data_IF_272403594450
#
_entry.id   IF_272403594450
#
_cell.length_a   1.000
_cell.length_b   1.000
_cell.length_c   1.000
_cell.angle_alpha   90.00
_cell.angle_beta   90.00
_cell.angle_gamma   90.00
#
_symmetry.space_group_name_H-M   'P 1'
#
loop_
_entity.id
_entity.type
_entity.pdbx_description
1 polymer ?
#
# COMPACT_ATOMS: atom_id res chain seq x y z
N UNK A 1 -14.35 -8.73 -32.89
CA UNK A 1 -15.45 -7.91 -32.95
C UNK A 1 -15.11 -6.01 -33.23
N UNK A 2 -15.85 -5.83 -34.59
CA UNK A 2 -15.76 -4.56 -35.39
C UNK A 2 -15.31 -3.56 -34.13
N UNK A 3 -15.86 -2.96 -33.10
CA UNK A 3 -16.19 -2.19 -32.09
C UNK A 3 -14.55 -2.45 -31.48
N UNK A 4 -14.10 -3.62 -30.66
CA UNK A 4 -12.83 -3.17 -30.51
C UNK A 4 -11.69 -2.90 -31.23
N UNK A 5 -11.56 -3.53 -32.26
CA UNK A 5 -10.65 -2.77 -33.54
C UNK A 5 -10.33 -1.27 -33.96
N UNK A 6 -12.09 -0.73 -33.47
CA UNK A 6 -11.99 1.02 -33.95
C UNK A 6 -11.77 1.50 -32.62
N UNK A 7 -11.71 0.92 -31.30
CA UNK A 7 -11.30 1.19 -29.98
C UNK A 7 -9.86 1.22 -29.73
N UNK A 8 -8.77 0.35 -30.39
CA UNK A 8 -7.48 -0.21 -30.34
C UNK A 8 -6.74 1.19 -30.18
N UNK A 9 -6.72 2.29 -30.69
CA UNK A 9 -6.07 3.36 -30.57
C UNK A 9 -6.37 4.20 -29.42
N UNK A 10 -7.46 3.85 -28.56
CA UNK A 10 -8.08 4.74 -27.19
C UNK A 10 -7.60 3.57 -26.02
N UNK A 11 -7.24 2.60 -25.89
CA UNK A 11 -7.09 1.47 -24.66
C UNK A 11 -6.39 2.37 -24.46
N UNK A 12 -5.12 2.53 -24.41
CA UNK A 12 -4.52 3.22 -23.17
C UNK A 12 -4.67 4.10 -22.34
N UNK A 13 -5.98 4.59 -22.87
CA UNK A 13 -6.54 5.65 -22.00
C UNK A 13 -8.03 5.48 -21.47
N UNK A 14 -8.80 4.24 -22.01
CA UNK A 14 -9.60 3.74 -21.39
C UNK A 14 -9.64 2.65 -20.39
N UNK A 15 -8.84 1.69 -21.36
CA UNK A 15 -8.31 0.31 -20.30
C UNK A 15 -8.11 0.74 -18.87
N UNK A 16 -6.97 1.78 -18.08
CA UNK A 16 -7.07 1.99 -17.05
C UNK A 16 -8.14 2.45 -15.89
N UNK A 17 -9.07 3.38 -16.80
CA UNK A 17 -10.36 3.60 -16.32
C UNK A 17 -11.51 2.22 -15.49
N UNK A 18 -11.49 1.68 -16.36
CA UNK A 18 -12.22 0.56 -17.11
C UNK A 18 -12.03 -0.34 -15.68
N UNK A 19 -10.52 -0.76 -15.84
CA UNK A 19 -9.96 -1.69 -15.13
C UNK A 19 -9.79 -0.95 -13.44
N UNK A 20 -10.21 -0.18 -13.18
CA UNK A 20 -10.51 0.80 -12.11
C UNK A 20 -12.02 0.49 -11.47
N UNK A 21 -12.55 0.82 -12.35
CA UNK A 21 -14.20 0.86 -11.63
C UNK A 21 -14.51 -0.46 -11.79
N UNK A 22 -13.93 -1.45 -12.37
CA UNK A 22 -14.16 -2.94 -12.00
C UNK A 22 -14.75 -3.10 -10.53
N UNK A 23 -13.98 -2.10 -9.82
CA UNK A 23 -13.67 -2.35 -8.27
C UNK A 23 -14.59 -1.68 -7.81
N UNK A 24 -16.03 -0.88 -8.26
CA UNK A 24 -16.66 0.15 -7.73
C UNK A 24 -17.61 -0.05 -6.58
N UNK A 25 -17.33 0.75 -5.33
CA UNK A 25 -18.20 -0.26 -4.22
C UNK A 25 -19.73 -1.03 -5.04
N UNK A 26 -20.35 -0.09 -5.96
CA UNK A 26 -21.30 -0.64 -6.50
C UNK A 26 -20.99 -1.93 -7.48
N UNK A 27 -21.79 -3.07 -7.35
CA UNK A 27 -21.77 -4.36 -8.00
C UNK A 27 -22.52 -4.21 -9.26
N UNK A 28 -23.13 -3.45 -9.75
CA UNK A 28 -23.57 -3.27 -10.73
C UNK A 28 -23.02 -2.21 -12.00
N UNK A 29 -21.98 -1.50 -11.10
CA UNK A 29 -20.85 -0.74 -11.87
C UNK A 29 -19.74 -1.82 -12.18
N UNK A 30 -19.45 -2.79 -11.32
CA UNK A 30 -18.36 -3.34 -10.90
C UNK A 30 -19.10 -4.68 -12.52
N UNK A 31 -20.01 -5.31 -12.73
CA UNK A 31 -20.29 -6.05 -13.53
C UNK A 31 -20.75 -5.15 -15.16
N UNK A 32 -21.10 -3.98 -15.26
CA UNK A 32 -21.25 -3.29 -16.10
C UNK A 32 -19.26 -3.35 -16.77
N UNK A 33 -18.75 -2.76 -15.92
CA UNK A 33 -17.16 -2.66 -16.40
C UNK A 33 -16.59 -3.83 -16.66
N UNK A 34 -16.69 -4.65 -15.85
CA UNK A 34 -16.45 -6.27 -16.25
C UNK A 34 -16.43 -6.34 -17.55
N UNK A 35 -18.30 -6.57 -17.87
CA UNK A 35 -18.57 -6.59 -18.93
C UNK A 35 -17.94 -6.18 -20.33
N UNK A 36 -17.66 -5.23 -19.99
CA UNK A 36 -17.09 -3.97 -21.23
C UNK A 36 -15.51 -4.72 -21.33
N UNK A 37 -15.02 -4.82 -20.07
CA UNK A 37 -13.39 -4.31 -20.42
C UNK A 37 -13.24 -6.59 -21.14
N UNK A 38 -14.32 -7.14 -20.77
CA UNK A 38 -14.24 -8.81 -21.57
C UNK A 38 -14.19 -8.51 -23.07
N UNK A 39 -15.55 -7.68 -22.95
CA UNK A 39 -15.88 -7.30 -25.12
C UNK A 39 -14.71 -6.60 -25.47
N UNK A 40 -13.88 -5.64 -24.73
CA UNK A 40 -12.76 -5.04 -25.46
C UNK A 40 -11.36 -5.97 -25.75
N UNK A 41 -11.23 -6.75 -24.76
CA UNK A 41 -9.59 -7.52 -25.06
C UNK A 41 -10.05 -8.96 -24.68
N UNK A 42 -9.46 -9.34 -25.15
CA UNK A 42 -9.80 -11.15 -25.34
C UNK A 42 -8.87 -11.23 -24.33
N UNK A 43 -7.53 -11.21 -23.80
CA UNK A 43 -6.76 -11.47 -22.43
C UNK A 43 -6.80 -10.27 -21.69
N UNK A 44 -7.81 -10.04 -20.62
CA UNK A 44 -7.81 -9.28 -19.64
C UNK A 44 -6.64 -9.18 -18.93
N UNK A 45 -5.48 -10.41 -18.08
CA UNK A 45 -4.40 -10.18 -17.50
C UNK A 45 -2.95 -9.75 -18.62
N UNK A 46 -2.67 -9.39 -19.76
CA UNK A 46 -2.12 -9.59 -20.64
C UNK A 46 -2.55 -7.97 -21.40
N UNK A 47 -3.48 -7.48 -20.57
CA UNK A 47 -4.33 -6.30 -21.14
C UNK A 47 -3.51 -5.44 -20.09
N UNK A 48 -3.66 -6.15 -18.35
CA UNK A 48 -3.24 -5.27 -17.32
C UNK A 48 -1.36 -5.25 -17.36
N UNK A 49 -1.00 -6.20 -17.84
CA UNK A 49 0.72 -6.23 -18.47
C UNK A 49 1.09 -5.23 -19.22
N UNK A 50 -0.08 -5.26 -20.35
CA UNK A 50 0.34 -3.85 -21.52
C UNK A 50 0.09 -2.41 -21.14
N UNK A 51 -0.42 -2.72 -20.40
CA UNK A 51 -1.07 -0.86 -19.74
C UNK A 51 -0.76 -0.80 -18.55
N UNK A 52 0.35 -1.59 -17.98
CA UNK A 52 0.65 -1.32 -16.71
C UNK A 52 0.65 -0.20 -16.02
N UNK A 53 1.73 0.38 -16.90
CA UNK A 53 1.99 1.94 -16.04
C UNK A 53 0.89 3.07 -15.87
N UNK A 54 0.39 2.91 -17.11
CA UNK A 54 -1.11 3.72 -16.88
C UNK A 54 -2.64 3.13 -16.13
N UNK A 55 -2.04 1.76 -15.77
CA UNK A 55 -3.21 1.47 -14.75
C UNK A 55 -2.73 1.95 -13.49
N UNK A 56 -1.47 1.69 -13.03
CA UNK A 56 -1.13 2.20 -11.71
C UNK A 56 -0.82 4.15 -11.66
N UNK A 57 -0.87 4.18 -12.66
CA UNK A 57 -1.17 5.96 -12.78
C UNK A 57 -2.49 6.12 -12.59
N UNK A 58 -3.40 5.59 -13.15
CA UNK A 58 -4.68 6.09 -12.78
C UNK A 58 -5.12 5.50 -11.33
N UNK A 59 -4.84 4.30 -10.51
CA UNK A 59 -4.98 4.08 -9.38
C UNK A 59 -4.13 4.82 -8.35
N UNK A 60 -2.92 5.75 -8.39
CA UNK A 60 -2.10 6.14 -7.89
C UNK A 60 -2.61 7.93 -7.74
N UNK A 61 -3.54 7.82 -8.86
CA UNK A 61 -4.16 9.63 -9.01
C UNK A 61 -5.56 9.58 -8.01
N UNK A 62 -6.41 8.54 -8.34
CA UNK A 62 -7.48 7.79 -7.61
C UNK A 62 -7.57 7.67 -6.58
N UNK A 63 -6.71 7.09 -5.47
CA UNK A 63 -6.24 7.13 -4.86
C UNK A 63 -6.28 8.80 -3.62
N UNK A 64 -5.66 9.33 -3.99
CA UNK A 64 -5.51 11.19 -3.60
C UNK A 64 -6.67 11.52 -4.38
N UNK A 65 -7.64 11.13 -4.63
CA UNK A 65 -8.90 12.02 -5.16
C UNK A 65 -9.88 12.48 -4.15
N UNK A 66 -10.85 13.05 -4.52
CA UNK A 66 -11.68 13.77 -3.74
C UNK A 66 -12.41 12.68 -3.32
N UNK A 67 -13.06 12.02 -4.30
CA UNK A 67 -14.25 11.33 -4.11
C UNK A 67 -14.28 9.77 -3.52
N UNK A 68 -14.45 9.20 -2.54
CA UNK A 68 -13.89 8.25 -1.82
C UNK A 68 -14.20 6.68 -2.34
N UNK A 69 -15.18 6.80 -3.28
CA UNK A 69 -15.63 5.83 -4.11
C UNK A 69 -14.52 5.26 -4.69
N UNK A 70 -14.06 6.57 -5.58
CA UNK A 70 -12.72 6.06 -6.32
C UNK A 70 -11.62 6.07 -5.63
N UNK A 71 -11.39 6.49 -4.65
CA UNK A 71 -10.39 6.00 -3.52
C UNK A 71 -10.37 4.07 -3.18
N UNK A 72 -11.28 3.89 -2.69
CA UNK A 72 -11.79 3.01 -2.30
C UNK A 72 -12.00 1.58 -3.77
N UNK A 73 -11.85 1.94 -4.86
CA UNK A 73 -11.92 1.06 -6.10
C UNK A 73 -10.51 1.17 -6.37
N UNK A 74 -10.01 2.50 -6.25
CA UNK A 74 -8.31 2.49 -6.41
C UNK A 74 -7.60 1.49 -5.50
N UNK A 75 -7.83 1.58 -4.02
CA UNK A 75 -6.87 0.67 -3.34
C UNK A 75 -7.29 -0.90 -3.61
N UNK A 76 -8.37 -1.45 -4.22
CA UNK A 76 -8.48 -2.79 -4.35
C UNK A 76 -7.98 -2.77 -5.69
N UNK A 77 -8.33 -2.03 -6.78
CA UNK A 77 -7.51 -1.95 -7.89
C UNK A 77 -6.09 -2.37 -8.32
N UNK A 78 -5.37 -0.98 -7.25
CA UNK A 78 -3.85 -1.24 -7.17
C UNK A 78 -3.39 -2.74 -6.62
N UNK A 79 -3.72 -2.89 -5.21
CA UNK A 79 -3.80 -4.40 -4.67
C UNK A 79 -3.78 -5.50 -5.36
N UNK A 80 -4.80 -5.45 -6.34
CA UNK A 80 -4.93 -6.94 -7.29
C UNK A 80 -3.68 -6.34 -8.64
N UNK A 81 -3.66 -5.29 -9.10
CA UNK A 81 -2.57 -4.96 -10.18
C UNK A 81 -0.99 -5.43 -9.71
N UNK A 82 -0.76 -5.48 -8.18
CA UNK A 82 -0.10 -5.75 -7.64
C UNK A 82 0.54 -7.09 -7.34
N UNK A 83 -0.90 -8.00 -7.48
CA UNK A 83 -0.28 -9.51 -7.47
C UNK A 83 0.23 -10.07 -8.68
N UNK A 84 1.65 -10.81 -8.82
CA UNK A 84 2.17 -12.22 -9.97
C UNK A 84 2.66 -10.82 -10.70
N UNK A 85 3.02 -9.71 -10.18
CA UNK A 85 3.64 -9.06 -11.08
C UNK A 85 5.10 -9.17 -10.84
N UNK A 86 6.41 -8.93 -11.69
CA UNK A 86 7.85 -8.97 -11.71
C UNK A 86 7.59 -7.71 -10.87
N UNK A 87 9.00 -7.18 -10.15
CA UNK A 87 9.93 -6.67 -9.35
C UNK A 87 9.92 -5.28 -10.05
N UNK A 88 10.22 -5.60 -11.13
CA UNK A 88 11.10 -4.49 -12.03
C UNK A 88 9.80 -3.33 -12.35
N UNK A 89 8.63 -4.05 -12.32
CA UNK A 89 6.95 -3.24 -12.77
C UNK A 89 7.25 -2.76 -11.65
N UNK A 90 7.12 -3.64 -10.59
CA UNK A 90 6.22 -2.79 -9.32
C UNK A 90 7.04 -1.28 -8.50
N UNK A 91 8.28 -1.67 -8.65
CA UNK A 91 9.66 -1.10 -7.68
C UNK A 91 9.35 1.14 -8.27
N UNK A 92 9.00 1.62 -9.53
CA UNK A 92 8.59 2.62 -9.51
C UNK A 92 7.44 3.26 -9.02
N UNK A 93 6.63 2.34 -8.51
CA UNK A 93 5.80 3.08 -8.40
C UNK A 93 5.42 2.79 -6.70
N UNK A 94 6.37 2.22 -5.85
CA UNK A 94 6.59 1.75 -4.57
C UNK A 94 6.16 2.94 -3.64
N UNK A 95 7.40 3.65 -3.69
CA UNK A 95 7.44 5.06 -3.12
C UNK A 95 6.07 6.02 -2.70
N UNK A 96 5.43 6.16 -3.76
CA UNK A 96 3.78 6.78 -4.08
C UNK A 96 3.09 6.06 -3.97
N UNK A 97 2.59 4.65 -3.86
CA UNK A 97 2.12 3.80 -3.24
C UNK A 97 2.09 3.43 -2.20
N UNK A 98 2.93 3.46 -1.11
CA UNK A 98 3.35 3.69 0.34
C UNK A 98 2.84 4.44 0.99
N UNK A 99 3.31 5.66 0.38
CA UNK A 99 2.70 7.00 1.03
C UNK A 99 1.39 7.09 0.73
N UNK A 100 0.62 7.34 -0.23
CA UNK A 100 -0.40 7.15 -0.26
C UNK A 100 -1.44 5.70 0.58
N UNK A 101 -0.90 4.54 1.02
CA UNK A 101 -1.50 4.03 1.53
C UNK A 101 -1.45 3.95 2.70
N UNK A 102 -0.57 4.76 3.05
CA UNK A 102 -0.46 4.96 4.48
C UNK A 102 -1.47 5.65 5.09
N UNK A 103 -1.51 7.03 4.18
CA UNK A 103 -2.23 8.03 4.15
C UNK A 103 -4.41 7.58 3.94
N UNK A 104 -4.66 6.53 3.34
CA UNK A 104 -5.43 5.94 3.00
C UNK A 104 -6.24 5.45 4.14
N UNK A 105 -5.44 4.83 5.09
CA UNK A 105 -5.47 3.71 6.12
C UNK A 105 -5.59 4.93 7.12
N UNK A 106 -6.05 6.22 6.81
CA UNK A 106 -6.34 7.33 7.93
C UNK A 106 -7.68 7.98 7.19
N UNK A 107 -8.61 7.57 6.27
CA UNK A 107 -9.75 7.81 5.57
C UNK A 107 -10.50 7.97 6.36
N UNK A 108 -11.45 9.86 5.88
CA UNK A 108 -12.66 9.18 7.10
C UNK A 108 -13.72 8.34 6.80
N UNK A 109 -13.53 8.01 5.03
CA UNK A 109 -14.74 6.68 5.02
C UNK A 109 -14.19 5.43 5.49
N UNK A 110 -14.48 4.54 6.42
CA UNK A 110 -14.22 3.10 6.83
C UNK A 110 -14.36 1.90 5.90
N UNK A 111 -14.39 2.00 4.59
CA UNK A 111 -14.85 1.01 3.41
C UNK A 111 -13.42 1.47 2.88
N UNK A 112 -13.04 2.53 2.24
CA UNK A 112 -11.95 3.28 2.12
C UNK A 112 -10.58 2.39 2.73
N UNK A 113 -10.74 3.06 4.58
CA UNK A 113 -9.57 2.23 5.11
C UNK A 113 -9.48 0.71 5.42
N UNK A 114 -10.27 -0.20 5.39
CA UNK A 114 -11.04 -1.53 4.16
C UNK A 114 -9.75 -1.68 3.28
N UNK A 115 -10.77 -0.88 2.44
CA UNK A 115 -9.81 -1.01 0.94
C UNK A 115 -8.06 -1.06 0.96
N UNK A 116 -7.81 0.16 1.30
CA UNK A 116 -6.47 0.55 2.10
C UNK A 116 -5.65 -0.24 2.44
N UNK A 117 -6.34 -1.00 3.90
CA UNK A 117 -5.50 -2.18 4.62
C UNK A 117 -5.62 -3.37 3.51
N UNK A 118 -5.76 -3.46 2.61
CA UNK A 118 -5.98 -5.01 1.60
C UNK A 118 -4.23 -4.58 0.52
N UNK A 119 -4.62 -3.16 0.30
CA UNK A 119 -3.36 -2.36 -0.75
C UNK A 119 -2.44 -2.39 0.40
N UNK A 120 -2.38 -2.00 1.50
CA UNK A 120 -0.89 -2.06 2.61
C UNK A 120 -0.82 -3.06 2.63
N UNK A 121 -1.18 -4.15 3.02
CA UNK A 121 -0.57 -5.49 3.04
C UNK A 121 -0.11 -6.30 1.64
N UNK A 122 -1.09 -5.99 0.65
CA UNK A 122 -0.05 -6.14 -0.90
C UNK A 122 1.05 -5.82 -0.98
N UNK A 123 1.40 -4.37 -0.43
CA UNK A 123 2.78 -3.69 -0.52
C UNK A 123 3.59 -4.14 0.44
N UNK A 124 3.09 -4.83 1.64
CA UNK A 124 3.96 -4.81 2.40
C UNK A 124 4.76 -6.72 1.97
N UNK A 125 3.80 -7.11 1.59
CA UNK A 125 4.40 -8.63 0.59
C UNK A 125 5.16 -8.41 -0.44
N UNK A 126 5.31 -7.64 -1.38
CA UNK A 126 5.98 -7.31 -2.00
C UNK A 126 7.18 -6.34 -1.81
N UNK A 127 7.34 -5.70 -0.99
CA UNK A 127 8.10 -4.90 -0.13
C UNK A 127 9.23 -5.87 0.51
N UNK A 128 8.82 -6.74 1.19
CA UNK A 128 9.23 -8.05 1.73
C UNK A 128 10.13 -8.61 0.90
N UNK A 129 9.70 -9.35 -0.04
CA UNK A 129 10.58 -9.73 -0.78
C UNK A 129 11.38 -8.98 -1.91
N UNK A 130 11.22 -7.93 -1.79
CA UNK A 130 11.55 -6.94 -2.70
C UNK A 130 13.36 -6.38 -1.72
N UNK A 131 13.09 -6.16 -0.65
CA UNK A 131 14.23 -6.27 0.50
C UNK A 131 15.00 -7.49 0.80
N UNK A 132 14.42 -8.61 0.28
CA UNK A 132 15.38 -9.40 0.57
C UNK A 132 16.29 -10.15 -0.22
N UNK A 133 17.25 -10.07 0.28
CA UNK A 133 18.52 -10.42 -0.63
C UNK A 133 18.89 -12.17 -1.54
N UNK A 134 17.96 -12.76 -1.02
CA UNK A 134 18.12 -14.11 -1.18
C UNK A 134 17.10 -14.11 -2.81
N UNK A 135 16.20 -12.90 -2.72
CA UNK A 135 15.08 -13.35 -3.91
C UNK A 135 15.36 -12.01 -4.74
N UNK A 136 15.88 -11.07 -4.50
CA UNK A 136 15.92 -10.07 -5.39
C UNK A 136 17.52 -9.31 -5.40
N UNK A 137 17.86 -8.91 -6.74
CA UNK A 137 19.62 -8.21 -7.02
C UNK A 137 19.64 -7.32 -5.90
N UNK A 138 21.08 -7.27 -5.56
CA UNK A 138 21.47 -6.23 -4.54
C UNK A 138 21.17 -4.89 -4.95
N UNK A 139 21.13 -4.01 -6.07
CA UNK A 139 20.93 -2.77 -6.26
C UNK A 139 19.45 -2.67 -6.25
N UNK A 140 18.64 -3.54 -6.62
CA UNK A 140 17.35 -2.96 -6.36
C UNK A 140 16.72 -3.28 -4.65
N UNK A 141 17.01 -4.44 -4.03
CA UNK A 141 16.92 -4.24 -2.80
C UNK A 141 17.53 -3.21 -1.85
N UNK A 142 18.64 -2.89 -2.07
CA UNK A 142 19.57 -1.61 -1.46
C UNK A 142 18.11 -0.28 -2.01
N UNK A 143 18.45 0.05 -3.42
CA UNK A 143 17.19 1.19 -3.35
C UNK A 143 16.19 0.66 -3.13
N UNK A 144 15.16 -0.20 -3.09
CA UNK A 144 13.75 -0.90 -2.30
C UNK A 144 14.31 -0.26 -0.95
N UNK A 145 14.90 -0.91 -0.22
CA UNK A 145 14.89 -0.51 1.26
C UNK A 145 15.41 1.31 1.83
N UNK A 146 16.26 2.04 0.78
CA UNK A 146 16.77 3.09 0.82
C UNK A 146 15.22 4.01 0.70
N UNK A 147 14.32 3.64 -0.19
CA UNK A 147 13.20 4.98 -0.28
C UNK A 147 11.75 4.07 0.46
N UNK A 148 12.01 3.40 0.91
CA UNK A 148 10.56 2.52 1.98
C UNK A 148 10.73 2.62 3.75
N UNK A 149 12.53 2.69 3.97
CA UNK A 149 12.31 2.61 5.49
C UNK A 149 12.27 4.34 5.70
N UNK A 150 12.25 4.89 5.24
CA UNK A 150 12.06 6.87 5.45
C UNK A 150 10.44 6.57 5.67
N UNK A 151 10.11 6.24 4.53
CA UNK A 151 8.48 6.12 4.71
C UNK A 151 7.60 5.84 5.72
N UNK A 152 8.33 4.77 6.14
CA UNK A 152 7.49 4.15 7.19
C UNK A 152 7.76 4.38 8.57
N UNK A 153 8.80 5.17 8.83
CA UNK A 153 9.61 5.62 10.03
C UNK A 153 8.90 7.27 10.04
N UNK A 154 8.84 7.80 8.77
CA UNK A 154 8.44 9.14 9.17
C UNK A 154 6.85 9.37 8.67
N UNK A 155 6.28 8.42 8.07
CA UNK A 155 4.93 8.66 8.07
C UNK A 155 4.13 7.96 8.74
N UNK A 156 4.44 6.40 8.63
CA UNK A 156 3.90 5.99 9.68
C UNK A 156 3.87 5.01 10.87
N UNK A 157 5.10 5.24 11.63
CA UNK A 157 5.03 5.29 13.12
C UNK A 157 4.60 6.33 13.46
N UNK A 158 5.13 7.50 12.88
CA UNK A 158 4.44 8.62 13.49
C UNK A 158 3.47 9.46 13.05
N UNK A 159 2.82 8.64 12.28
CA UNK A 159 0.66 9.13 12.31
C UNK A 159 0.29 8.83 13.55
N UNK A 160 -0.52 10.04 13.73
CA UNK A 160 -1.61 9.96 14.72
C UNK A 160 -2.66 9.39 14.46
N UNK A 161 -2.76 8.32 13.52
CA UNK A 161 -3.91 7.55 13.09
C UNK A 161 -2.96 6.08 14.37
N UNK A 162 -4.07 5.78 15.14
CA UNK A 162 -3.40 4.80 16.07
C UNK A 162 -3.36 3.30 15.25
N UNK A 163 -4.31 2.77 14.30
CA UNK A 163 -4.05 2.06 13.56
C UNK A 163 -2.82 2.48 12.39
N UNK A 164 -2.88 3.02 11.56
CA UNK A 164 -1.60 3.02 11.16
C UNK A 164 -0.23 3.25 11.46
N UNK A 165 0.07 4.11 12.85
CA UNK A 165 1.02 3.61 13.66
C UNK A 165 1.45 2.05 13.67
N UNK A 166 0.20 1.43 14.28
CA UNK A 166 0.28 0.15 14.75
C UNK A 166 0.98 -1.04 13.77
N UNK A 167 -0.05 -0.58 12.89
CA UNK A 167 0.27 -1.21 11.44
C UNK A 167 1.93 -1.19 10.73
N UNK A 168 2.16 0.25 10.67
CA UNK A 168 3.73 0.47 10.44
C UNK A 168 4.74 -0.31 11.31
N UNK A 169 4.62 0.09 12.90
CA UNK A 169 5.69 -0.61 13.78
C UNK A 169 5.49 -2.16 13.32
N UNK A 170 3.89 -2.98 13.49
CA UNK A 170 4.08 -4.03 13.17
C UNK A 170 4.70 -5.05 11.65
N UNK A 171 5.03 -3.58 10.44
CA UNK A 171 5.41 -4.16 9.21
C UNK A 171 6.99 -3.73 9.20
N UNK A 172 7.50 -2.98 10.04
CA UNK A 172 8.98 -2.40 10.33
C UNK A 172 9.55 -3.56 10.91
N UNK A 173 8.98 -3.90 11.99
CA UNK A 173 9.98 -5.14 12.49
C UNK A 173 10.19 -6.07 11.12
N UNK A 174 9.45 -6.73 10.94
CA UNK A 174 9.57 -7.39 9.44
C UNK A 174 10.09 -7.40 8.08
N UNK A 175 10.54 -5.90 8.12
CA UNK A 175 11.04 -5.02 7.46
C UNK A 175 12.52 -5.16 7.39
N UNK A 176 12.51 -4.85 8.55
CA UNK A 176 14.35 -4.88 8.98
C UNK A 176 14.68 -6.26 9.30
N UNK A 177 14.00 -7.58 9.94
CA UNK A 177 14.10 -8.70 9.20
C UNK A 177 14.62 -9.64 8.26
N UNK A 178 13.64 -9.33 7.10
CA UNK A 178 13.65 -9.03 5.57
C UNK A 178 14.56 -8.42 5.19
N UNK A 179 15.11 -7.54 5.36
CA UNK A 179 15.90 -6.42 4.70
C UNK A 179 17.60 -6.86 4.69
N UNK A 180 18.02 -7.65 6.27
CA UNK A 180 18.82 -7.80 6.72
C UNK A 180 20.56 -7.11 6.83
N UNK A 181 21.31 -7.10 5.96
CA UNK A 181 22.30 -6.28 6.51
C UNK A 181 21.87 -5.01 5.16
N UNK A 182 21.01 -4.93 4.68
CA UNK A 182 20.48 -3.65 3.74
C UNK A 182 20.10 -2.55 4.88
N UNK A 183 19.46 -3.25 6.04
CA UNK A 183 18.91 -1.81 6.93
C UNK A 183 20.10 -1.37 7.30
N UNK A 184 21.34 -1.48 7.93
CA UNK A 184 22.63 -1.09 8.85
C UNK A 184 22.51 0.27 8.51
N UNK A 185 21.99 1.08 7.02
CA UNK A 185 22.04 3.00 7.29
C UNK A 185 20.93 2.77 7.73
N UNK A 186 19.80 2.25 7.95
CA UNK A 186 18.30 2.74 8.71
C UNK A 186 18.52 2.85 10.44
N UNK A 187 18.88 1.42 10.60
CA UNK A 187 19.11 1.02 12.25
C UNK A 187 19.59 2.38 13.11
N UNK A 188 20.46 3.38 13.02
CA UNK A 188 19.85 4.59 14.11
C UNK A 188 18.64 5.16 14.15
N UNK A 189 17.83 5.66 13.07
CA UNK A 189 16.81 5.92 12.96
C UNK A 189 15.52 4.54 13.27
N UNK A 190 15.67 3.34 13.23
CA UNK A 190 14.85 2.48 13.65
C UNK A 190 15.15 2.47 15.54
N UNK A 191 16.23 2.87 15.65
CA UNK A 191 16.05 3.08 17.26
C UNK A 191 15.55 3.90 17.55
N UNK A 192 15.72 4.90 17.09
CA UNK A 192 15.28 6.23 17.57
C UNK A 192 13.32 6.19 17.86
N UNK A 193 13.09 5.61 16.57
CA UNK A 193 11.67 5.76 16.10
C UNK A 193 10.72 4.72 17.11
N UNK A 194 11.60 3.43 17.32
CA UNK A 194 10.87 2.52 18.23
C UNK A 194 11.07 3.06 19.59
N UNK A 195 11.68 3.61 19.98
CA UNK A 195 12.16 3.74 21.18
C UNK A 195 10.81 5.22 21.85
N UNK A 196 10.68 5.92 21.13
CA UNK A 196 9.67 6.73 20.55
C UNK A 196 8.20 5.92 21.08
N UNK A 197 7.96 5.30 19.76
CA UNK A 197 6.99 4.23 19.61
C UNK A 197 6.54 3.93 21.01
N UNK A 198 7.60 2.99 21.33
CA UNK A 198 7.43 2.37 22.97
C UNK A 198 6.59 3.10 23.54
N UNK A 199 6.62 4.20 23.96
CA UNK A 199 6.37 5.42 24.93
C UNK A 199 4.45 6.02 24.78
N UNK A 200 5.14 5.92 22.93
CA UNK A 200 2.85 6.34 22.76
C UNK A 200 2.25 4.91 22.39
N UNK A 201 2.67 3.90 22.69
CA UNK A 201 2.07 2.76 22.16
C UNK A 201 1.33 2.32 23.85
N UNK A 202 2.10 2.64 25.08
CA UNK A 202 2.13 2.50 26.27
C UNK A 202 0.55 2.42 26.79
N UNK A 203 -0.50 1.61 27.52
CA UNK A 203 -1.87 1.76 27.84
C UNK A 203 -2.11 2.98 28.53
N UNK A 204 -2.69 3.94 28.43
CA UNK A 204 -2.98 5.35 29.40
C UNK A 204 -3.11 4.59 31.20
N UNK A 205 -3.48 3.36 31.11
CA UNK A 205 -3.71 2.61 32.35
C UNK A 205 -2.40 2.57 32.77
N UNK A 206 -1.76 1.80 32.35
CA UNK A 206 0.04 1.54 33.31
C UNK A 206 0.72 2.63 33.33
N UNK A 207 0.22 3.89 32.19
CA UNK A 207 1.29 4.78 32.65
C UNK A 207 0.69 6.00 34.04
N UNK A 208 -1.02 5.68 34.40
CA UNK A 208 -1.47 6.32 35.04
C UNK A 208 -0.84 5.29 36.60
N UNK A 209 -0.67 3.92 36.13
CA UNK A 209 -1.01 3.17 37.60
C UNK A 209 0.94 2.92 37.95
N UNK A 210 1.84 3.30 37.24
CA UNK A 210 3.00 3.36 37.41
C UNK A 210 3.16 4.65 38.16
N UNK A 211 3.01 6.19 37.04
CA UNK A 211 2.64 6.90 38.42
C UNK A 211 2.25 7.05 39.52
N UNK A 212 1.17 6.29 39.68
CA UNK A 212 0.64 6.07 41.28
C UNK A 212 1.07 5.20 41.86
N UNK A 213 1.91 4.54 41.83
CA UNK A 213 2.19 2.71 42.25
C UNK A 213 3.23 3.37 43.68
N UNK A 214 2.95 4.28 43.99
CA UNK A 214 3.80 4.91 45.26
C UNK A 214 2.26 5.00 46.25
N UNK A 215 1.26 5.24 45.41
CA UNK A 215 0.05 5.17 46.28
C UNK A 215 -1.32 3.73 46.24
N UNK A 216 -0.84 3.52 45.59
CA UNK A 216 -1.30 1.60 45.83
C UNK A 216 -0.31 0.77 46.08
N UNK A 217 -0.48 0.76 47.86
CA UNK A 217 0.07 0.29 48.69
C UNK A 217 -1.21 -0.68 48.73
N UNK A 218 -1.04 -2.03 48.32
CA UNK A 218 -2.26 -2.65 48.62
C UNK A 218 -1.59 -3.58 49.85
N UNK A 219 -2.01 -3.13 51.22
CA UNK A 219 -1.92 -4.15 52.07
C UNK A 219 -2.80 -5.17 52.09
#
# INVERSE_FOLDING_TARGET
AQAGEALAPHLPKLFPKLYRMQYDPSPAVQDAMSGIIKSLVDDVRGAVDKYYAEVMAECISSISGRLWRSREAACCAAADALSGRPHELIAPHLEQLWTLSLRALDDIKETVRSAATTLARALASNTLRLVDPKLTKPDLCASTAASVFPIILEKGITSSAKEVSAFSVGFLIKLVEAAGEQCRPHIPDVAVCMLEAMSTMESATINYLSLHSQKVRIE
#
